data_IF_581889640695
#
_entry.id   IF_581889640695
#
_cell.length_a   1.000
_cell.length_b   1.000
_cell.length_c   1.000
_cell.angle_alpha   90.00
_cell.angle_beta   90.00
_cell.angle_gamma   90.00
#
_symmetry.space_group_name_H-M   'P 1'
#
loop_
_entity.id
_entity.type
_entity.pdbx_description
1 polymer ?
#
# COMPACT_ATOMS: atom_id res chain seq x y z
N UNK A 1 -17.09 4.64 -7.83
CA UNK A 1 -16.38 5.26 -6.49
C UNK A 1 -15.12 5.70 -6.42
N UNK A 2 -14.40 6.94 -5.57
CA UNK A 2 -13.51 6.82 -5.70
C UNK A 2 -12.37 5.79 -5.07
N UNK A 3 -11.26 5.70 -5.78
CA UNK A 3 -9.66 4.65 -5.24
C UNK A 3 -9.63 5.17 -4.21
N UNK A 4 -8.87 4.44 -2.99
CA UNK A 4 -8.14 4.84 -2.23
C UNK A 4 -6.84 3.99 -2.07
N UNK A 5 -5.80 4.01 -1.87
CA UNK A 5 -5.19 2.85 -1.70
C UNK A 5 -4.40 3.10 0.25
N UNK A 6 -4.57 1.55 0.66
CA UNK A 6 -3.89 1.69 2.04
C UNK A 6 -2.62 1.33 1.83
N UNK A 7 -1.68 2.22 2.61
CA UNK A 7 -0.23 1.61 2.86
C UNK A 7 -0.26 1.09 4.07
N UNK A 8 0.31 -0.38 3.88
CA UNK A 8 0.38 -1.05 4.97
C UNK A 8 2.25 -0.71 6.08
N UNK A 9 1.88 -0.31 7.03
CA UNK A 9 3.39 -0.16 7.76
C UNK A 9 3.71 -0.84 8.93
N UNK A 10 4.52 -1.75 9.03
CA UNK A 10 5.04 -2.55 10.24
C UNK A 10 6.49 -2.27 10.82
N UNK A 11 6.54 -2.72 12.49
CA UNK A 11 7.87 -1.99 12.94
C UNK A 11 8.72 -2.95 12.11
N UNK A 12 10.02 -2.58 11.93
CA UNK A 12 10.92 -3.54 12.04
C UNK A 12 11.29 -4.58 12.91
N UNK A 13 10.79 -3.88 14.59
CA UNK A 13 10.87 -4.91 15.56
C UNK A 13 9.59 -4.64 16.34
N UNK A 14 8.77 -5.59 16.02
CA UNK A 14 7.21 -5.86 16.41
C UNK A 14 7.18 -6.41 17.75
N UNK A 15 8.47 -7.24 18.30
CA UNK A 15 8.30 -7.81 19.53
C UNK A 15 7.69 -8.82 19.57
N UNK A 16 6.86 -9.51 18.50
CA UNK A 16 5.50 -10.55 18.34
C UNK A 16 6.68 -11.51 18.07
N UNK A 17 5.98 -12.60 18.95
CA UNK A 17 6.74 -14.53 18.99
C UNK A 17 5.89 -14.65 17.58
N UNK A 18 6.22 -16.02 17.11
CA UNK A 18 6.20 -16.64 16.11
C UNK A 18 4.46 -17.16 15.99
N UNK A 19 4.00 -17.53 17.55
CA UNK A 19 2.88 -18.09 18.01
C UNK A 19 1.46 -16.71 17.55
N UNK A 20 2.21 -15.47 17.83
CA UNK A 20 1.46 -14.17 17.76
C UNK A 20 1.24 -13.99 16.41
N UNK A 21 2.08 -14.00 15.60
CA UNK A 21 2.33 -13.68 14.18
C UNK A 21 0.93 -14.92 13.41
N UNK A 22 1.10 -16.04 13.64
CA UNK A 22 0.11 -17.14 13.53
C UNK A 22 -1.03 -17.09 13.57
N UNK A 23 -1.09 -16.56 15.00
CA UNK A 23 -2.44 -15.87 15.36
C UNK A 23 -3.75 -14.95 14.92
N UNK A 24 -2.23 -14.15 14.13
CA UNK A 24 -2.86 -12.98 13.16
C UNK A 24 -2.87 -13.38 12.23
N UNK A 25 -2.78 -14.43 11.75
CA UNK A 25 -2.73 -14.92 9.99
C UNK A 25 -4.24 -14.70 9.53
N UNK A 26 -5.12 -15.87 10.40
CA UNK A 26 -6.11 -15.62 10.04
C UNK A 26 -7.00 -14.00 9.83
N UNK A 27 -6.90 -13.49 10.49
CA UNK A 27 -7.47 -11.95 10.68
C UNK A 27 -7.28 -11.90 9.25
N UNK A 28 -6.32 -11.68 8.69
CA UNK A 28 -6.27 -11.27 7.49
C UNK A 28 -6.99 -11.21 6.63
N UNK A 29 -7.44 -13.06 6.62
CA UNK A 29 -7.88 -13.38 5.54
C UNK A 29 -9.58 -13.09 5.83
N UNK A 30 -10.19 -13.11 7.11
CA UNK A 30 -11.51 -12.48 7.43
C UNK A 30 -11.58 -10.94 7.15
N UNK A 31 -10.06 -9.99 7.31
CA UNK A 31 -10.19 -8.64 6.91
C UNK A 31 -10.66 -8.87 5.30
N UNK A 32 -10.12 -9.62 4.36
CA UNK A 32 -9.80 -9.62 2.88
C UNK A 32 -11.30 -9.78 2.57
N UNK A 33 -11.83 -10.85 3.06
CA UNK A 33 -13.19 -11.71 2.52
C UNK A 33 -14.50 -10.83 3.43
N UNK A 34 -14.34 -9.78 4.32
CA UNK A 34 -14.72 -8.78 4.43
C UNK A 34 -15.12 -7.26 3.59
N UNK A 35 -13.82 -7.23 2.94
CA UNK A 35 -13.94 -6.08 1.88
C UNK A 35 -14.45 -6.41 0.89
N UNK A 36 -14.49 -7.88 0.37
CA UNK A 36 -15.05 -8.18 -0.90
C UNK A 36 -16.53 -8.61 -0.72
N UNK A 37 -16.76 -8.93 0.14
CA UNK A 37 -18.54 -9.03 0.51
C UNK A 37 -18.94 -7.55 0.70
N UNK A 38 -18.36 -6.23 1.10
CA UNK A 38 -18.63 -5.18 1.01
C UNK A 38 -18.77 -4.36 -0.15
N UNK A 39 -17.99 -5.20 -1.33
CA UNK A 39 -18.19 -4.59 -2.83
C UNK A 39 -16.70 -3.83 -2.74
N UNK A 40 -16.12 -3.63 -1.63
CA UNK A 40 -15.05 -2.28 -1.78
C UNK A 40 -13.61 -3.20 -2.31
N UNK A 41 -12.98 -4.53 -2.24
CA UNK A 41 -11.69 -4.67 -2.98
C UNK A 41 -11.77 -4.32 -4.09
N UNK A 42 -10.25 -4.27 -4.45
CA UNK A 42 -9.80 -3.86 -5.60
C UNK A 42 -9.22 -4.73 -6.30
N UNK A 43 -7.87 -4.93 -5.24
CA UNK A 43 -6.42 -5.48 -5.00
C UNK A 43 -5.79 -5.44 -3.85
N UNK A 44 -4.79 -6.06 -3.84
CA UNK A 44 -3.38 -5.85 -2.92
C UNK A 44 -2.65 -6.62 -2.59
N UNK A 45 -1.66 -6.46 -2.56
CA UNK A 45 -0.63 -7.77 -2.32
C UNK A 45 -0.20 -7.64 -1.01
N UNK A 46 0.60 -8.71 -0.13
CA UNK A 46 1.65 -8.54 0.68
C UNK A 46 3.01 -8.73 0.69
N UNK A 47 4.11 -7.85 0.74
CA UNK A 47 5.70 -7.92 0.76
C UNK A 47 6.52 -8.91 1.70
N UNK A 48 7.16 -9.67 0.99
CA UNK A 48 8.00 -9.69 1.52
C UNK A 48 9.17 -8.84 2.38
N UNK A 49 9.95 -9.45 3.47
CA UNK A 49 10.63 -8.88 4.11
C UNK A 49 11.80 -7.80 3.71
N UNK A 50 12.13 -6.87 4.09
CA UNK A 50 13.14 -5.99 3.13
C UNK A 50 14.63 -5.94 3.20
N UNK A 51 14.61 -7.26 3.79
CA UNK A 51 16.07 -8.24 3.20
C UNK A 51 15.88 -9.02 1.88
N UNK A 52 14.91 -8.46 1.63
CA UNK A 52 14.56 -9.31 -0.07
C UNK A 52 14.70 -8.20 -0.75
N UNK A 53 14.60 -6.68 -0.64
CA UNK A 53 14.50 -5.93 -1.34
C UNK A 53 15.61 -5.44 -2.36
N UNK A 54 15.47 -4.79 -3.23
CA UNK A 54 16.41 -4.31 -4.11
C UNK A 54 16.28 -2.78 -4.59
N UNK A 55 17.30 -2.03 -4.48
CA UNK A 55 17.05 -0.75 -5.19
C UNK A 55 17.39 -0.25 -6.02
N UNK A 56 16.71 0.59 -7.11
CA UNK A 56 17.29 0.61 -8.56
C UNK A 56 17.31 2.31 -8.62
N UNK A 57 18.57 2.71 -9.14
CA UNK A 57 18.96 4.53 -9.17
C UNK A 57 19.42 5.04 -10.86
N UNK A 58 18.67 5.51 -11.05
CA UNK A 58 19.72 5.95 -11.99
C UNK A 58 20.48 7.10 -12.09
N UNK A 59 21.35 7.67 -12.51
CA UNK A 59 22.29 8.56 -11.76
C UNK A 59 23.05 8.95 -12.74
N UNK A 60 23.05 9.95 -13.44
CA UNK A 60 24.27 10.46 -14.83
C UNK A 60 23.97 9.10 -15.85
N UNK A 61 23.09 8.46 -16.27
CA UNK A 61 23.03 7.88 -17.15
C UNK A 61 23.32 6.47 -16.51
N UNK A 62 23.93 6.54 -15.31
CA UNK A 62 23.66 4.99 -15.14
C UNK A 62 23.06 4.49 -14.05
N UNK A 63 22.72 3.22 -14.25
CA UNK A 63 21.86 2.10 -13.52
C UNK A 63 22.65 1.81 -12.19
N UNK A 64 22.32 2.07 -10.77
CA UNK A 64 22.53 1.56 -9.66
C UNK A 64 21.76 0.94 -9.19
N UNK A 65 22.26 -0.22 -8.73
CA UNK A 65 21.56 -1.28 -8.23
C UNK A 65 22.24 -1.21 -6.34
N UNK A 66 21.23 -1.66 -5.72
CA UNK A 66 21.70 -1.46 -4.16
C UNK A 66 20.71 -2.68 -3.79
N UNK A 67 21.31 -3.28 -2.82
CA UNK A 67 20.68 -4.32 -2.28
C UNK A 67 20.34 -3.94 -0.81
N UNK A 68 18.84 -4.19 -0.73
CA UNK A 68 17.68 -3.80 0.64
C UNK A 68 17.12 -2.51 0.25
N UNK A 69 16.48 -2.03 1.32
CA UNK A 69 15.48 -1.17 0.89
C UNK A 69 15.99 0.16 0.61
N UNK A 70 15.07 1.22 -0.22
CA UNK A 70 15.29 2.51 -0.33
C UNK A 70 15.71 3.38 0.54
N UNK A 71 15.34 3.27 1.93
CA UNK A 71 15.91 3.95 3.21
C UNK A 71 15.82 3.22 4.65
N UNK A 72 16.56 3.50 5.60
CA UNK A 72 15.96 2.45 6.74
C UNK A 72 15.42 3.34 7.45
N UNK A 73 14.18 2.64 8.09
CA UNK A 73 13.17 3.50 8.86
C UNK A 73 13.10 2.25 9.89
N UNK A 74 12.52 3.04 11.09
CA UNK A 74 11.84 2.06 11.79
C UNK A 74 10.57 1.38 11.72
N UNK A 75 9.75 1.76 10.65
CA UNK A 75 8.70 1.11 10.00
C UNK A 75 8.96 0.55 8.26
N UNK A 76 8.42 -0.15 8.09
CA UNK A 76 8.71 -0.46 6.36
C UNK A 76 7.17 -0.68 5.82
N UNK A 77 7.16 -0.52 4.87
CA UNK A 77 5.67 -0.90 3.90
C UNK A 77 5.92 -2.60 4.09
N UNK A 78 4.61 -3.20 4.31
CA UNK A 78 4.30 -4.24 4.33
C UNK A 78 3.55 -5.01 3.77
N UNK A 79 3.01 -3.67 2.96
CA UNK A 79 1.85 -4.33 1.27
C UNK A 79 0.92 -3.25 1.41
N UNK A 80 -0.12 -3.63 0.64
CA UNK A 80 -1.25 -2.70 0.60
C UNK A 80 -2.84 -3.27 0.08
N UNK A 81 -3.60 -2.23 -0.18
CA UNK A 81 -4.90 -2.63 -0.08
C UNK A 81 -5.04 -1.62 -1.06
N UNK A 82 -5.93 -2.01 -2.33
CA UNK A 82 -6.52 -1.09 -3.05
C UNK A 82 -7.81 -1.15 -3.08
N UNK A 83 -9.01 0.13 -2.42
CA UNK A 83 -10.72 0.03 -1.82
C UNK A 83 -10.99 1.17 -3.19
N UNK A 84 -11.91 0.53 -3.36
CA UNK A 84 -12.99 0.95 -4.02
C UNK A 84 -14.09 1.78 -2.47
N UNK A 85 -14.23 3.79 -2.08
CA UNK A 85 -14.67 3.84 -0.80
C UNK A 85 -15.68 5.47 -1.40
N UNK A 86 -16.93 5.50 -0.63
CA UNK A 86 -17.55 6.71 -1.26
C UNK A 86 -16.50 7.76 -0.60
N UNK A 87 -15.60 8.05 0.00
CA UNK A 87 -14.82 9.16 0.32
C UNK A 87 -14.01 8.77 1.60
N UNK A 88 -13.25 9.85 1.76
CA UNK A 88 -11.98 9.59 2.81
C UNK A 88 -12.14 9.06 4.21
N UNK A 89 -13.74 9.45 4.77
CA UNK A 89 -13.98 8.87 5.69
C UNK A 89 -14.17 7.41 6.03
N UNK A 90 -15.16 6.91 4.87
CA UNK A 90 -15.09 5.63 4.58
C UNK A 90 -13.82 5.13 4.33
N UNK A 91 -12.89 5.18 3.43
CA UNK A 91 -11.45 4.64 3.39
C UNK A 91 -10.47 4.78 5.03
N UNK A 92 -10.92 5.58 6.22
CA UNK A 92 -10.43 5.57 7.13
C UNK A 92 -10.77 4.58 8.33
N UNK A 93 -12.79 4.62 7.98
CA UNK A 93 -12.80 3.58 8.33
C UNK A 93 -12.54 2.07 8.44
N UNK A 94 -12.60 1.61 7.30
CA UNK A 94 -11.35 0.21 6.49
C UNK A 94 -9.93 0.17 6.96
N UNK A 95 -9.41 1.46 7.07
CA UNK A 95 -7.92 1.38 7.91
C UNK A 95 -7.83 1.14 9.01
N UNK A 96 -8.78 1.93 9.65
CA UNK A 96 -8.42 1.37 11.21
C UNK A 96 -9.19 0.09 11.51
N UNK A 97 -10.06 -0.93 10.58
CA UNK A 97 -9.51 -2.25 11.16
C UNK A 97 -9.11 -3.50 10.62
N UNK A 98 -7.56 -2.85 9.57
CA UNK A 98 -6.25 -3.57 9.11
C UNK A 98 -6.26 -4.42 10.72
N UNK A 99 -5.59 -6.14 10.31
CA UNK A 99 -5.41 -6.18 12.00
C UNK A 99 -3.99 -5.88 12.35
N UNK A 100 -3.14 -5.13 11.71
CA UNK A 100 -1.40 -4.64 11.77
C UNK A 100 -1.52 -3.21 12.30
N UNK A 101 -2.81 -2.43 12.92
CA UNK A 101 -2.98 -0.62 13.18
C UNK A 101 -2.79 -0.65 14.39
N UNK A 102 -3.15 -1.70 14.77
CA UNK A 102 -2.12 -1.52 16.58
C UNK A 102 -1.06 -1.63 17.02
N UNK A 103 -0.22 -2.15 15.96
CA UNK A 103 1.25 -2.14 15.90
C UNK A 103 2.07 -1.16 15.03
N UNK A 104 1.34 -1.01 14.47
CA UNK A 104 2.07 -0.39 12.57
C UNK A 104 1.14 0.98 12.63
N UNK A 105 0.99 1.15 11.49
CA UNK A 105 0.30 2.51 10.63
C UNK A 105 -0.36 2.05 9.21
N UNK A 106 -1.47 2.49 9.17
CA UNK A 106 -2.00 2.78 7.65
C UNK A 106 -2.27 3.89 7.03
N UNK A 107 -1.40 4.17 5.83
CA UNK A 107 -1.40 5.43 5.08
C UNK A 107 -2.46 5.06 4.45
N UNK A 108 -3.22 6.11 4.37
CA UNK A 108 -4.54 6.19 3.55
C UNK A 108 -4.11 7.23 2.66
N UNK A 109 -4.59 6.98 1.08
CA UNK A 109 -3.64 7.96 0.13
C UNK A 109 -5.09 7.91 -0.91
N UNK A 110 -5.72 8.83 -1.64
CA UNK A 110 -6.48 8.69 -2.66
C UNK A 110 -5.69 8.54 -4.03
N UNK A 111 -6.08 7.81 -4.50
CA UNK A 111 -5.68 7.06 -6.09
C UNK A 111 -5.95 8.16 -6.93
N UNK A 112 -5.05 8.62 -8.08
CA UNK A 112 -5.30 10.07 -8.97
C UNK A 112 -5.73 8.96 -9.91
N UNK A 113 -6.84 9.69 -10.64
CA UNK A 113 -7.79 9.41 -11.64
C UNK A 113 -7.04 9.30 -12.79
N UNK A 114 -6.33 8.60 -13.78
CA UNK A 114 -4.91 9.17 -14.74
C UNK A 114 -6.33 9.55 -15.96
N UNK A 115 -7.03 8.53 -16.02
CA UNK A 115 -8.13 8.83 -17.18
C UNK A 115 -8.28 10.28 -17.05
N UNK A 116 -9.20 11.31 -16.45
CA UNK A 116 -9.03 12.46 -15.98
C UNK A 116 -7.97 12.99 -16.05
N UNK A 117 -7.18 12.60 -15.85
CA UNK A 117 -5.67 13.60 -15.90
C UNK A 117 -5.49 13.41 -17.28
N UNK A 118 -5.31 12.29 -18.12
CA UNK A 118 -4.92 12.00 -19.45
C UNK A 118 -5.65 13.25 -20.56
N UNK A 119 -7.58 13.09 -20.22
CA UNK A 119 -8.27 13.61 -21.19
C UNK A 119 -7.92 15.16 -20.72
N UNK A 120 -7.22 15.56 -19.60
CA UNK A 120 -6.92 17.04 -18.88
C UNK A 120 -6.06 17.76 -20.00
N UNK A 121 -5.05 16.40 -20.70
CA UNK A 121 -3.79 17.01 -21.16
C UNK A 121 -3.64 16.54 -22.87
N UNK A 122 -4.41 16.24 -22.78
CA UNK A 122 -4.61 15.72 -24.31
C UNK A 122 -4.50 16.77 -25.51
N UNK A 123 -5.06 17.78 -25.03
CA UNK A 123 -4.88 18.92 -25.80
C UNK A 123 -3.05 19.67 -26.04
N UNK A 124 -2.78 19.39 -25.51
CA UNK A 124 -1.24 20.11 -24.82
C UNK A 124 -0.49 18.95 -24.99
N UNK A 125 -0.32 18.00 -25.39
CA UNK A 125 0.36 16.90 -25.87
C UNK A 125 0.53 17.14 -27.29
N UNK A 126 -1.02 16.91 -28.14
CA UNK A 126 -1.11 17.48 -29.48
C UNK A 126 -0.40 18.65 -29.82
N UNK A 127 -0.42 19.57 -29.14
CA UNK A 127 0.20 21.17 -29.35
C UNK A 127 2.20 20.74 -29.26
N UNK A 128 2.33 20.29 -28.62
CA UNK A 128 3.72 19.64 -28.12
C UNK A 128 4.51 18.74 -29.03
N UNK A 129 3.34 17.80 -29.91
CA UNK A 129 4.12 16.97 -30.71
C UNK A 129 4.16 17.86 -32.08
#
# INVERSE_FOLDING_TARGET
MPQYMLLLYNPVDDGRSPEEIAAEHPQWGAYTEGLKAAGLYVGGEALEGTDTATTVRVRNGETQITDGPFAETKEYINGYYLLNAPDLDAAIAQAAKVPLVGRGAVEVRPVMDLTALEERYAGQETATA
#
